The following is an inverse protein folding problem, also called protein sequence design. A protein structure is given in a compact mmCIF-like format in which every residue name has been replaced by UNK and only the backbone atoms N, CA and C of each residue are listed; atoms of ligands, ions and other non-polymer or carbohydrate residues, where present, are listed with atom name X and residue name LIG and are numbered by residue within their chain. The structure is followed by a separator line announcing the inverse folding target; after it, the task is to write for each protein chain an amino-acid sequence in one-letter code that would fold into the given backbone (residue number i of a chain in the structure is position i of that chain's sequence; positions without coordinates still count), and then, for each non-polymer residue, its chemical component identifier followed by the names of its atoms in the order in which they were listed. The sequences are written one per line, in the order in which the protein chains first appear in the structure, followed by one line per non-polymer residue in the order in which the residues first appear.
data_IF_494357314493
#
_entry.id   IF_494357314493
#
_cell.length_a   1.000
_cell.length_b   1.000
_cell.length_c   1.000
_cell.angle_alpha   90.00
_cell.angle_beta   90.00
_cell.angle_gamma   90.00
#
_symmetry.space_group_name_H-M   'P 1'
#
loop_
_entity.id
_entity.type
_entity.pdbx_description
1 polymer ?
#
# COMPACT_ATOMS: atom_id res chain seq x y z
N UNK A 1 -0.71 6.15 5.40
CA UNK A 1 0.10 7.08 4.06
C UNK A 1 -0.37 8.68 4.66
N UNK A 2 0.53 9.57 4.66
CA UNK A 2 0.39 11.61 5.21
C UNK A 2 1.34 11.69 4.20
N UNK A 3 0.69 13.14 3.58
CA UNK A 3 1.11 14.54 2.99
C UNK A 3 0.28 15.23 2.02
N UNK A 4 0.51 15.30 1.02
CA UNK A 4 -0.33 16.25 0.21
C UNK A 4 -0.56 14.89 -0.88
N UNK A 5 -2.04 14.27 -0.11
CA UNK A 5 -2.08 12.95 -1.12
C UNK A 5 -3.64 13.06 -1.52
N UNK A 6 -4.42 14.39 -1.19
CA UNK A 6 -6.07 14.47 -1.55
C UNK A 6 -6.18 14.68 -3.09
N UNK A 7 -5.00 14.54 -3.73
CA UNK A 7 -5.53 14.66 -5.42
C UNK A 7 -6.00 13.12 -6.09
N UNK A 8 -7.47 13.65 -6.49
CA UNK A 8 -8.03 12.69 -7.21
C UNK A 8 -7.75 11.45 -7.84
N UNK A 9 -6.01 11.54 -8.33
CA UNK A 9 -5.44 10.72 -8.90
C UNK A 9 -4.97 9.32 -8.29
N UNK A 10 -5.08 9.78 -6.74
CA UNK A 10 -4.55 9.21 -6.14
C UNK A 10 -5.03 7.27 -6.02
N UNK A 11 -6.46 6.86 -5.32
CA UNK A 11 -7.27 6.07 -5.34
C UNK A 11 -6.98 5.13 -6.36
N UNK A 12 -7.37 5.74 -7.91
CA UNK A 12 -7.53 4.89 -8.93
C UNK A 12 -5.77 4.38 -9.62
N UNK A 13 -4.83 5.14 -9.61
CA UNK A 13 -3.59 5.02 -9.27
C UNK A 13 -3.56 3.74 -8.39
N UNK A 14 -3.39 3.92 -7.28
CA UNK A 14 -3.47 2.47 -5.86
C UNK A 14 -3.88 1.66 -6.45
N UNK A 15 -5.17 1.65 -6.96
CA UNK A 15 -5.78 0.34 -7.59
C UNK A 15 -4.84 -0.40 -8.55
N UNK A 16 -4.69 0.60 -9.44
CA UNK A 16 -4.12 -0.19 -10.84
C UNK A 16 -2.80 -0.46 -10.50
N UNK A 17 -2.05 0.23 -9.63
CA UNK A 17 -0.52 -0.40 -9.30
C UNK A 17 -0.78 -1.52 -8.25
N UNK A 18 -1.36 -2.04 -7.40
CA UNK A 18 -1.81 -2.70 -6.75
C UNK A 18 -2.08 -3.90 -7.76
N UNK A 19 -2.98 -4.00 -8.05
CA UNK A 19 -3.76 -5.08 -8.97
C UNK A 19 -2.56 -5.77 -10.04
N UNK A 20 -1.67 -4.66 -10.54
CA UNK A 20 -0.81 -5.24 -11.46
C UNK A 20 0.74 -5.81 -10.71
N UNK A 21 0.39 -5.52 -9.89
CA UNK A 21 1.84 -5.69 -9.02
C UNK A 21 0.92 -7.24 -8.73
N UNK A 22 -0.18 -7.79 -8.60
CA UNK A 22 -0.89 -9.16 -8.17
C UNK A 22 -1.31 -8.63 -6.60
N UNK A 23 -1.50 -7.77 -6.33
CA UNK A 23 -1.98 -7.44 -4.57
C UNK A 23 -3.24 -7.39 -4.50
N UNK A 24 -4.53 -7.23 -4.07
CA UNK A 24 -6.10 -7.28 -3.51
C UNK A 24 -5.89 -6.04 -2.61
N UNK A 25 -6.25 -4.85 -3.23
CA UNK A 25 -7.03 -4.29 -2.60
C UNK A 25 -8.41 -4.14 -1.37
N UNK A 26 -8.33 -4.35 -0.32
CA UNK A 26 -9.65 -4.81 0.24
C UNK A 26 -10.56 -3.33 0.48
N UNK A 27 -9.81 -2.30 0.80
CA UNK A 27 -10.04 -0.99 1.54
C UNK A 27 -9.29 -0.18 0.99
N UNK A 28 -9.71 0.77 0.81
CA UNK A 28 -9.38 2.08 0.72
C UNK A 28 -9.85 3.55 1.27
N UNK A 29 -9.05 4.67 2.05
CA UNK A 29 -10.13 5.65 1.85
C UNK A 29 -8.71 6.70 1.66
N UNK A 30 -9.60 7.94 0.90
CA UNK A 30 -8.48 9.23 0.90
C UNK A 30 -9.33 10.64 1.60
N UNK A 31 -8.45 11.50 2.55
CA UNK A 31 -8.65 12.06 3.11
C UNK A 31 -7.94 13.20 2.43
N UNK A 32 -7.45 14.72 2.79
CA UNK A 32 -7.03 15.55 1.93
C UNK A 32 -5.51 15.41 2.22
N UNK A 33 -4.87 14.99 3.73
CA UNK A 33 -3.91 14.89 4.02
C UNK A 33 -3.54 13.31 4.01
N UNK A 34 -4.36 12.47 4.11
CA UNK A 34 -4.30 11.33 4.37
C UNK A 34 -5.00 10.02 3.31
N UNK A 35 -4.10 9.21 3.25
CA UNK A 35 -4.55 7.63 2.88
C UNK A 35 -4.32 6.54 3.48
N UNK A 36 -5.74 5.99 3.69
CA UNK A 36 -5.49 4.57 4.54
C UNK A 36 -6.15 3.33 3.34
N UNK A 37 -5.01 2.39 3.59
CA UNK A 37 -5.40 1.57 2.48
C UNK A 37 -5.20 0.30 3.28
N UNK A 38 -5.77 -0.88 3.07
CA UNK A 38 -5.94 -2.59 3.63
C UNK A 38 -5.28 -3.37 2.00
N UNK A 39 -4.11 -3.63 2.21
CA UNK A 39 -3.63 -4.81 0.85
C UNK A 39 -3.70 -6.11 2.01
N UNK A 40 -3.74 -7.26 0.44
CA UNK A 40 -3.57 -8.38 1.12
C UNK A 40 -2.76 -9.54 -0.28
N UNK A 41 -1.63 -9.85 0.07
CA UNK A 41 -0.43 -10.62 -0.81
C UNK A 41 0.65 -10.81 -0.38
N UNK A 42 1.35 -11.21 -0.90
CA UNK A 42 3.24 -12.03 -0.34
C UNK A 42 3.53 -10.54 -0.12
N UNK A 43 4.19 -10.88 0.74
CA UNK A 43 5.30 -9.57 1.93
C UNK A 43 6.00 -9.10 0.75
N UNK A 44 6.75 -9.65 0.04
CA UNK A 44 7.82 -8.68 -1.16
C UNK A 44 6.79 -7.92 -2.20
N UNK A 45 5.84 -8.31 -2.37
CA UNK A 45 4.74 -7.66 -2.87
C UNK A 45 4.45 -6.34 -2.24
N UNK A 46 4.08 -6.27 -1.38
CA UNK A 46 3.43 -5.91 -0.37
C UNK A 46 4.70 -4.88 -0.14
N UNK A 47 6.29 -4.71 -0.09
CA UNK A 47 6.99 -4.23 0.08
C UNK A 47 6.98 -2.84 -1.34
N UNK A 48 6.94 -3.61 -2.43
CA UNK A 48 6.87 -3.02 -3.82
C UNK A 48 5.95 -1.94 -3.79
N UNK A 49 5.17 -2.53 -3.14
CA UNK A 49 3.50 -1.08 -2.81
C UNK A 49 3.64 -0.15 -2.01
N UNK A 50 4.62 -0.28 -1.27
CA UNK A 50 5.00 0.84 -0.47
C UNK A 50 6.01 1.81 -0.75
N UNK A 51 6.69 0.90 -1.49
CA UNK A 51 7.62 1.91 -2.64
C UNK A 51 7.55 2.82 -3.38
N UNK A 52 6.33 2.10 -3.82
CA UNK A 52 5.53 2.55 -4.98
C UNK A 52 4.78 3.92 -4.94
N UNK A 53 3.96 3.46 -3.51
CA UNK A 53 3.25 4.72 -2.71
C UNK A 53 4.35 6.16 -2.48
N UNK A 54 5.43 5.75 -2.08
CA UNK A 54 6.25 6.56 -1.75
C UNK A 54 6.85 7.91 -2.77
N UNK A 55 6.50 7.10 -4.32
CA UNK A 55 6.72 8.19 -5.54
C UNK A 55 5.04 8.64 -5.81
N UNK A 56 4.53 7.56 -6.15
CA UNK A 56 2.63 8.13 -6.59
C UNK A 56 2.76 8.55 -7.63
N UNK A 57 1.61 8.80 -8.19
CA UNK A 57 1.32 9.48 -9.51
C UNK A 57 1.94 11.03 -8.91
N UNK A 58 2.40 12.04 -10.27
CA UNK A 58 2.90 13.31 -10.46
C UNK A 58 2.71 14.56 -9.33
N UNK A 59 1.05 14.43 -9.59
CA UNK A 59 0.46 15.71 -8.43
C UNK A 59 0.54 14.97 -6.84
N UNK A 60 0.78 14.32 -6.51
CA UNK A 60 0.93 13.39 -5.13
C UNK A 60 2.40 13.35 -4.39
N UNK A 61 2.34 14.33 -3.42
CA UNK A 61 3.63 14.37 -2.92
C UNK A 61 3.62 12.81 -1.45
N UNK A 62 3.95 12.13 -1.30
CA UNK A 62 3.89 11.06 0.36
C UNK A 62 4.79 11.83 0.69
N UNK A 63 5.11 11.89 2.66
CA UNK A 63 5.93 12.20 3.29
C UNK A 63 6.07 11.23 4.33
N UNK A 64 5.37 10.56 4.55
CA UNK A 64 5.02 9.47 5.36
C UNK A 64 4.41 8.27 5.19
N UNK A 65 5.06 7.16 5.33
CA UNK A 65 4.00 5.83 4.75
C UNK A 65 4.17 5.14 6.75
N UNK A 66 3.09 4.59 7.06
CA UNK A 66 3.07 3.84 8.30
C UNK A 66 2.51 2.76 7.95
N UNK A 67 2.83 1.34 7.85
CA UNK A 67 2.65 0.14 7.58
C UNK A 67 2.84 -0.77 9.05
N UNK A 68 1.46 -1.17 9.46
CA UNK A 68 0.96 -2.24 10.36
C UNK A 68 0.41 -3.48 10.01
N UNK A 69 1.11 -4.56 9.93
CA UNK A 69 0.57 -6.32 10.10
C UNK A 69 -0.53 -6.31 10.88
N UNK A 70 -1.49 -5.99 9.89
CA UNK A 70 -2.98 -6.75 10.68
C UNK A 70 -2.74 -8.58 11.22
N UNK A 71 -2.25 -9.39 10.42
CA UNK A 71 -1.85 -10.62 10.95
C UNK A 71 -0.57 -10.86 10.84
N UNK A 72 0.07 -10.63 11.80
CA UNK A 72 1.86 -11.59 12.01
C UNK A 72 2.04 -12.52 11.28
N UNK A 73 2.89 -12.16 9.89
CA UNK A 73 3.43 -13.82 9.02
C UNK A 73 3.56 -14.28 10.36
N UNK A 74 3.18 -16.08 9.56
CA UNK A 74 3.77 -17.19 10.93
C UNK A 74 5.14 -17.34 10.91
N UNK A 75 5.73 -17.55 11.82
CA UNK A 75 6.87 -17.39 11.97
C UNK A 75 7.92 -18.50 10.71
N UNK A 76 8.86 -17.86 9.72
CA UNK A 76 9.59 -18.29 8.70
C UNK A 76 10.40 -19.59 9.22
N UNK A 77 9.63 -20.88 8.61
CA UNK A 77 10.00 -21.97 9.40
C UNK A 77 8.96 -23.11 9.70
N UNK A 78 7.97 -23.05 9.62
CA UNK A 78 6.81 -24.13 9.64
C UNK A 78 6.46 -25.12 8.88
N UNK A 79 8.06 -25.55 7.97
CA UNK A 79 8.03 -26.14 7.01
C UNK A 79 9.76 -26.48 6.60
N UNK A 80 9.54 -27.48 7.50
CA UNK A 80 10.29 -28.69 7.66
C UNK A 80 10.28 -29.53 8.88
N UNK A 81 9.67 -30.94 8.26
CA UNK A 81 9.71 -32.41 9.26
C UNK A 81 9.34 -32.04 10.48
#
# INVERSE_FOLDING_TARGET
MRGRVGAASFPPWIRRHGARLGLECRDLAQQEARVSLLLTGPPALLDAMEMGCSLGPWDIWVEQIDRFPLFPDAPDGAADD
#
